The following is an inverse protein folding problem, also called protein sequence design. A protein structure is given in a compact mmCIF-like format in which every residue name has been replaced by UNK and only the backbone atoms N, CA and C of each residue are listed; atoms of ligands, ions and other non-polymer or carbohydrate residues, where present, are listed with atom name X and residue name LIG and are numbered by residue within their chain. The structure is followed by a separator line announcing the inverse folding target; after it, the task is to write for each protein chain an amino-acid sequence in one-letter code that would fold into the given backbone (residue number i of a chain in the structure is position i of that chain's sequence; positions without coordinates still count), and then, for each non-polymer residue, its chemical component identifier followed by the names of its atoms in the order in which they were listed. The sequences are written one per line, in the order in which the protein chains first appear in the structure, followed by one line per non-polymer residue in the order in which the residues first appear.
data_IF_366613595385
#
_entry.id   IF_366613595385
#
_cell.length_a   1.000
_cell.length_b   1.000
_cell.length_c   1.000
_cell.angle_alpha   90.00
_cell.angle_beta   90.00
_cell.angle_gamma   90.00
#
_symmetry.space_group_name_H-M   'P 1'
#
loop_
_entity.id
_entity.type
_entity.pdbx_description
1 polymer ?
#
# COMPACT_ATOMS: atom_id res chain seq x y z
N UNK A 1 17.16 -12.91 -6.33
CA UNK A 1 15.77 -12.94 -5.88
C UNK A 1 15.24 -12.66 -4.89
N UNK A 2 14.78 -12.17 -3.76
CA UNK A 2 14.85 -11.89 -2.54
C UNK A 2 15.63 -12.86 -1.28
N UNK A 3 14.92 -13.81 -1.41
CA UNK A 3 15.60 -15.04 -0.75
C UNK A 3 17.19 -15.33 -0.76
N UNK A 4 17.91 -14.43 -2.12
CA UNK A 4 19.88 -14.30 -2.25
C UNK A 4 19.93 -12.99 -1.45
N UNK A 5 18.99 -11.57 -1.72
CA UNK A 5 19.58 -10.46 -0.84
C UNK A 5 19.72 -10.58 0.44
N UNK A 6 18.11 -10.89 1.11
CA UNK A 6 17.98 -11.00 2.72
C UNK A 6 19.18 -11.18 3.38
N UNK A 7 19.56 -12.35 3.18
CA UNK A 7 20.87 -12.58 3.67
C UNK A 7 22.16 -11.81 4.27
N UNK A 8 22.30 -10.81 3.04
CA UNK A 8 23.08 -10.08 2.40
C UNK A 8 23.44 -8.87 2.98
N UNK A 9 22.07 -8.51 3.37
CA UNK A 9 21.67 -7.14 3.90
C UNK A 9 22.17 -7.10 5.48
N UNK A 10 22.76 -6.11 5.87
CA UNK A 10 23.10 -5.66 7.72
C UNK A 10 21.24 -5.68 8.29
N UNK A 11 20.61 -6.44 8.24
CA UNK A 11 19.58 -6.79 8.69
C UNK A 11 19.55 -6.00 10.43
N UNK A 12 19.11 -5.06 10.55
CA UNK A 12 19.18 -4.42 12.20
C UNK A 12 17.85 -5.93 13.03
N UNK A 13 18.26 -5.87 14.14
CA UNK A 13 17.28 -6.42 15.15
C UNK A 13 15.82 -5.85 15.28
N UNK A 14 15.08 -6.82 15.19
CA UNK A 14 13.73 -5.72 15.18
C UNK A 14 13.64 -4.61 14.04
N UNK A 15 14.56 -4.70 13.41
CA UNK A 15 14.06 -3.49 11.86
C UNK A 15 12.79 -3.71 11.34
N UNK A 16 12.49 -3.24 10.28
CA UNK A 16 11.58 -3.07 9.25
C UNK A 16 12.33 -3.30 7.78
N UNK A 17 12.31 -4.35 6.81
CA UNK A 17 12.82 -4.78 5.57
C UNK A 17 11.41 -3.87 4.45
N UNK A 18 11.76 -3.34 3.56
CA UNK A 18 10.89 -2.60 2.82
C UNK A 18 11.53 -3.37 1.64
N UNK A 19 10.54 -3.66 0.64
CA UNK A 19 10.56 -4.04 -0.78
C UNK A 19 9.99 -3.57 -1.42
N UNK A 20 10.10 -2.54 -2.26
CA UNK A 20 9.74 -2.05 -3.78
C UNK A 20 9.42 -2.53 -4.58
N UNK A 21 8.55 -3.25 -5.02
CA UNK A 21 7.93 -3.93 -6.20
C UNK A 21 8.07 -3.31 -7.64
N UNK A 22 8.26 -3.58 -8.88
CA UNK A 22 7.66 -3.32 -9.90
C UNK A 22 6.47 -2.83 -10.04
N UNK A 23 6.42 -1.31 -10.61
CA UNK A 23 5.46 -0.59 -10.25
C UNK A 23 4.04 -1.31 -11.59
N UNK A 24 3.64 -1.89 -11.22
CA UNK A 24 2.28 -3.29 -12.14
C UNK A 24 1.38 -3.22 -10.90
N UNK A 25 0.20 -3.14 -11.43
CA UNK A 25 -1.19 -3.81 -10.34
C UNK A 25 -1.59 -5.46 -10.69
N UNK A 26 -0.53 -6.16 -11.87
CA UNK A 26 -1.75 -7.18 -12.48
C UNK A 26 -0.26 -8.28 -11.81
N UNK A 27 0.34 -8.45 -12.40
CA UNK A 27 1.81 -9.45 -12.36
C UNK A 27 2.05 -9.28 -10.37
N UNK A 28 2.36 -8.47 -10.24
CA UNK A 28 3.25 -8.56 -8.44
C UNK A 28 1.92 -9.13 -7.68
N UNK A 29 0.71 -9.29 -7.75
CA UNK A 29 -0.14 -9.76 -6.92
C UNK A 29 -0.92 -11.12 -6.83
N UNK A 30 0.51 -11.70 -7.54
CA UNK A 30 0.01 -13.61 -8.04
C UNK A 30 1.95 -13.70 -7.32
N UNK A 31 2.76 -12.97 -6.93
CA UNK A 31 3.73 -13.23 -6.15
C UNK A 31 3.71 -13.10 -5.08
N UNK A 32 3.93 -14.16 -4.11
CA UNK A 32 4.25 -14.20 -2.45
C UNK A 32 6.04 -14.07 -2.70
N UNK A 33 6.88 -12.66 -1.71
CA UNK A 33 8.30 -12.54 -1.89
C UNK A 33 8.73 -13.19 -0.41
N UNK A 34 7.51 -13.86 0.11
CA UNK A 34 7.76 -13.87 1.72
C UNK A 34 7.44 -13.05 2.85
N UNK A 35 6.40 -11.49 2.19
CA UNK A 35 6.58 -10.28 3.21
C UNK A 35 5.36 -10.61 4.18
N UNK A 36 5.52 -10.39 5.26
CA UNK A 36 4.18 -10.23 6.29
C UNK A 36 3.08 -9.73 6.02
N UNK A 37 3.46 -7.95 5.48
CA UNK A 37 2.39 -7.31 4.63
C UNK A 37 2.75 -7.03 2.96
N UNK A 38 1.19 -7.00 2.48
CA UNK A 38 1.63 -6.43 1.07
C UNK A 38 1.16 -5.64 1.31
N UNK A 39 1.47 -4.16 0.51
CA UNK A 39 1.00 -2.58 0.90
C UNK A 39 0.90 -2.26 -0.12
N UNK A 40 -0.25 -1.76 -0.68
CA UNK A 40 -1.03 -0.89 -2.28
C UNK A 40 -0.76 0.40 -2.38
N UNK A 41 -0.02 0.96 -2.86
CA UNK A 41 -0.18 2.43 -3.23
C UNK A 41 -0.79 2.96 -4.48
N UNK A 42 -1.93 3.64 -4.13
CA UNK A 42 -2.81 4.06 -4.82
C UNK A 42 -2.93 5.72 -5.34
N UNK A 43 -2.24 6.38 -6.38
CA UNK A 43 -2.46 7.61 -6.25
C UNK A 43 -3.46 8.20 -6.51
N UNK A 44 -4.58 9.41 -6.14
CA UNK A 44 -5.62 9.79 -6.31
C UNK A 44 -5.70 10.54 -8.12
N UNK A 45 -4.35 10.41 -8.92
CA UNK A 45 -4.42 10.83 -10.11
C UNK A 45 -4.60 9.67 -10.89
N UNK A 46 -4.71 8.49 -10.37
CA UNK A 46 -4.51 7.44 -11.46
C UNK A 46 -6.60 7.18 -11.80
N UNK A 47 -7.27 7.53 -10.70
CA UNK A 47 -8.72 7.26 -10.87
C UNK A 47 -8.98 6.20 -9.71
N UNK A 48 -10.63 6.53 -9.13
CA UNK A 48 -11.11 5.73 -8.33
C UNK A 48 -11.47 4.19 -7.90
N UNK A 49 -11.95 3.91 -9.31
CA UNK A 49 -12.23 2.42 -9.90
C UNK A 49 -10.90 1.70 -9.82
N UNK A 50 -9.63 1.83 -9.86
CA UNK A 50 -8.86 1.26 -9.41
C UNK A 50 -8.90 -0.10 -8.89
N UNK A 51 -9.54 -0.44 -7.47
CA UNK A 51 -9.68 -1.43 -7.01
C UNK A 51 -10.39 -2.58 -7.42
N UNK A 52 -11.23 -1.88 -8.12
CA UNK A 52 -12.28 -3.01 -9.00
C UNK A 52 -11.90 -3.43 -10.15
N UNK A 53 -10.54 -2.95 -10.56
CA UNK A 53 -10.16 -3.07 -11.42
C UNK A 53 -8.83 -3.97 -11.90
N UNK A 54 -8.23 -4.43 -10.49
CA UNK A 54 -6.74 -5.52 -10.14
C UNK A 54 -7.55 -5.64 -8.85
N UNK A 55 -8.54 -6.66 -8.73
CA UNK A 55 -9.08 -6.85 -7.84
C UNK A 55 -8.37 -7.96 -7.06
N UNK A 56 -7.08 -8.80 -7.61
CA UNK A 56 -6.15 -9.56 -7.09
C UNK A 56 -5.26 -8.99 -6.58
N UNK A 57 -4.65 -7.29 -6.58
CA UNK A 57 -3.64 -6.60 -5.88
C UNK A 57 -4.09 -6.09 -4.63
N UNK A 58 -5.32 -5.54 -4.89
CA UNK A 58 -6.15 -4.56 -3.82
C UNK A 58 -6.55 -6.07 -2.30
N UNK A 59 -7.23 -7.32 -3.16
CA UNK A 59 -7.31 -8.49 -2.28
C UNK A 59 -6.29 -9.11 -1.38
N UNK A 60 -4.81 -9.32 -2.31
CA UNK A 60 -3.80 -9.47 -1.68
C UNK A 60 -2.96 -8.35 -0.84
N UNK A 61 -3.39 -7.34 -0.38
CA UNK A 61 -3.25 -6.48 0.03
C UNK A 61 -3.49 -6.39 1.77
N UNK A 62 -2.89 -5.93 2.18
CA UNK A 62 -3.47 -5.84 3.92
C UNK A 62 -3.73 -4.21 4.31
N UNK A 63 -2.78 -3.34 3.64
CA UNK A 63 -3.00 -2.18 3.59
C UNK A 63 -3.00 -1.32 2.02
N UNK A 64 -3.43 -0.55 2.13
CA UNK A 64 -3.76 0.71 1.03
C UNK A 64 -3.71 1.64 1.48
N UNK A 65 -1.92 2.22 0.99
CA UNK A 65 -2.29 3.67 0.88
C UNK A 65 -3.21 4.66 -0.47
N UNK A 66 -4.12 5.29 -0.02
CA UNK A 66 -4.56 6.38 -0.82
C UNK A 66 -3.30 7.75 -0.93
N UNK A 67 -2.62 7.65 -2.02
CA UNK A 67 -1.86 9.25 -2.05
C UNK A 67 -1.76 10.10 -2.78
N UNK A 68 -1.02 11.01 -2.57
CA UNK A 68 -1.36 12.30 -3.39
C UNK A 68 -2.69 13.12 -3.02
N UNK A 69 -3.15 13.07 -1.33
CA UNK A 69 -4.41 13.64 -1.15
C UNK A 69 -4.45 14.87 -1.02
N UNK A 70 -2.97 15.43 -1.47
CA UNK A 70 -2.87 16.80 -1.24
C UNK A 70 -3.23 17.57 -2.70
N UNK A 71 -3.74 16.74 -3.82
CA UNK A 71 -4.45 16.72 -5.04
C UNK A 71 -5.92 16.90 -5.41
N UNK A 72 -6.59 16.56 -4.43
CA UNK A 72 -7.97 16.33 -4.27
C UNK A 72 -8.96 17.50 -4.68
N UNK A 73 -8.22 18.76 -4.21
CA UNK A 73 -8.89 19.91 -4.51
C UNK A 73 -8.94 20.53 -5.86
N UNK A 74 -8.30 19.65 -6.44
CA UNK A 74 -7.53 19.87 -8.62
C UNK A 74 -8.29 18.80 -8.92
N UNK A 75 -8.62 17.62 -8.30
CA UNK A 75 -8.97 16.26 -9.15
C UNK A 75 -10.49 16.08 -9.10
N UNK A 76 -11.29 15.77 -10.33
CA UNK A 76 -12.53 14.65 -9.48
C UNK A 76 -12.48 13.61 -9.45
N UNK A 77 -12.27 13.23 -8.33
CA UNK A 77 -11.63 12.72 -7.74
C UNK A 77 -12.88 11.99 -6.32
N UNK A 78 -13.68 11.04 -6.69
CA UNK A 78 -14.69 10.59 -5.51
C UNK A 78 -13.41 9.73 -4.22
N UNK A 79 -13.46 10.03 -3.31
CA UNK A 79 -12.74 9.54 -2.40
C UNK A 79 -13.52 8.40 -1.71
N UNK A 80 -14.35 8.82 -1.33
CA UNK A 80 -15.63 7.30 -0.46
C UNK A 80 -15.81 6.33 -2.05
N UNK A 81 -15.93 6.81 -2.73
CA UNK A 81 -16.10 5.64 -3.88
C UNK A 81 -14.98 4.46 -4.12
N UNK A 82 -13.63 5.67 -3.91
CA UNK A 82 -12.17 4.52 -4.06
C UNK A 82 -12.11 3.75 -2.99
N UNK A 83 -12.28 4.18 -1.47
CA UNK A 83 -12.67 3.03 -0.64
C UNK A 83 -13.87 2.21 -0.41
N UNK A 84 -14.72 2.80 -1.27
CA UNK A 84 -15.85 1.21 -1.24
C UNK A 84 -15.33 0.31 -1.91
N UNK A 85 -15.04 0.47 -3.42
CA UNK A 85 -13.91 -0.36 -4.03
C UNK A 85 -13.14 -1.13 -3.55
N UNK A 86 -12.47 -0.09 -3.07
CA UNK A 86 -11.20 -1.22 -2.06
C UNK A 86 -11.91 -1.91 -1.36
N UNK A 87 -12.80 -1.56 -0.48
CA UNK A 87 -13.33 -2.59 1.11
C UNK A 87 -14.34 -3.71 -0.27
N UNK A 88 -14.86 -3.89 -0.68
CA UNK A 88 -15.69 -4.59 -1.97
C UNK A 88 -14.85 -5.37 -2.63
N UNK A 89 -13.86 -5.68 -2.60
CA UNK A 89 -12.75 -6.39 -3.08
C UNK A 89 -12.14 -7.04 -1.48
N UNK A 90 -11.66 -6.23 -0.66
CA UNK A 90 -11.31 -6.82 0.49
C UNK A 90 -11.66 -6.23 1.43
N UNK A 91 -13.03 -6.83 2.41
CA UNK A 91 -13.32 -6.32 3.91
C UNK A 91 -12.80 -5.84 4.88
N UNK A 92 -11.27 -6.69 4.68
CA UNK A 92 -10.18 -6.38 5.63
C UNK A 92 -9.49 -5.27 5.90
N UNK A 93 -9.00 -4.79 4.34
CA UNK A 93 -7.88 -4.12 3.94
C UNK A 93 -8.30 -2.71 5.11
N UNK A 94 -7.15 -2.27 5.14
CA UNK A 94 -6.77 -1.38 5.86
C UNK A 94 -6.57 0.46 4.94
N UNK A 95 -7.01 1.17 5.38
CA UNK A 95 -6.59 2.12 4.43
C UNK A 95 -6.06 3.27 4.93
N UNK A 96 -4.98 3.90 4.58
CA UNK A 96 -4.52 5.33 5.25
C UNK A 96 -4.52 6.09 3.62
N UNK A 97 -5.32 7.28 4.04
CA UNK A 97 -4.95 8.96 2.85
C UNK A 97 -2.99 9.19 3.53
N UNK A 98 -2.97 9.20 2.51
CA UNK A 98 -1.37 10.23 2.99
C UNK A 98 -1.26 11.55 1.76
N UNK A 99 -0.16 12.27 2.20
CA UNK A 99 0.44 13.10 1.39
C UNK A 99 2.05 12.91 1.60
N UNK A 100 2.76 12.14 0.49
CA UNK A 100 4.36 12.50 0.37
C UNK A 100 4.79 14.04 0.62
N UNK A 101 3.56 14.92 -0.16
CA UNK A 101 4.39 15.70 -0.19
C UNK A 101 3.82 16.89 1.38
N UNK A 102 2.74 16.86 1.54
CA UNK A 102 2.37 17.99 2.39
C UNK A 102 2.86 17.41 3.74
N UNK A 103 2.90 15.74 3.82
CA UNK A 103 2.88 15.20 5.39
C UNK A 103 1.16 14.41 5.68
N UNK A 104 0.37 14.78 5.11
CA UNK A 104 -0.69 14.45 6.08
C UNK A 104 -0.43 12.92 6.08
N UNK A 105 -1.24 12.74 7.07
CA UNK A 105 -1.30 10.87 6.96
C UNK A 105 -0.42 10.17 7.11
N UNK A 106 1.28 11.00 7.18
CA UNK A 106 1.92 10.09 7.27
C UNK A 106 2.81 9.63 8.65
N UNK A 107 2.07 10.40 9.34
CA UNK A 107 1.96 9.92 11.00
C UNK A 107 1.43 8.86 11.41
N UNK A 108 0.29 8.57 10.77
CA UNK A 108 -0.77 7.44 10.84
C UNK A 108 0.10 6.28 9.79
N UNK A 109 0.83 6.46 9.16
CA UNK A 109 1.36 5.22 8.48
C UNK A 109 2.54 5.32 9.25
N UNK A 110 3.21 5.80 9.86
CA UNK A 110 4.49 5.58 10.49
C UNK A 110 4.44 4.63 11.63
N UNK A 111 2.84 4.57 12.65
CA UNK A 111 2.19 4.68 13.58
C UNK A 111 1.85 2.70 13.33
N UNK A 112 1.18 2.96 12.05
CA UNK A 112 0.90 1.44 11.25
C UNK A 112 2.41 0.31 11.71
N UNK A 113 2.96 1.22 10.40
CA UNK A 113 5.06 0.38 10.97
C UNK A 113 5.58 0.14 12.51
N UNK A 114 5.24 0.93 13.22
CA UNK A 114 6.03 0.39 14.73
C UNK A 114 4.60 -0.29 15.13
N UNK A 115 3.31 -1.01 14.87
CA UNK A 115 2.47 -2.05 15.59
C UNK A 115 2.81 -3.45 14.54
N UNK A 116 3.18 -2.88 13.07
CA UNK A 116 3.62 -4.30 12.71
C UNK A 116 5.31 -5.18 12.76
N UNK A 117 5.97 -4.52 13.81
CA UNK A 117 7.41 -4.99 14.47
C UNK A 117 6.75 -5.91 14.95
N UNK A 118 8.09 -7.13 14.47
CA UNK A 118 8.12 -8.33 15.33
C UNK A 118 8.38 -8.00 16.89
N UNK A 119 8.42 -8.86 17.83
CA UNK A 119 8.69 -9.04 19.24
C UNK A 119 10.12 -9.48 19.14
#
# INVERSE_FOLDING_TARGET
MIADAAPRLPLANRGILFIENVGNLVCPASFDLGERHKVAVLSVTEGEDKPLKYPHMFAAASLMLLNKVDLLPYLNFDVERCLACAREVNPHIEIILVSATSGEGMEQWLTWLETQRCA
#
